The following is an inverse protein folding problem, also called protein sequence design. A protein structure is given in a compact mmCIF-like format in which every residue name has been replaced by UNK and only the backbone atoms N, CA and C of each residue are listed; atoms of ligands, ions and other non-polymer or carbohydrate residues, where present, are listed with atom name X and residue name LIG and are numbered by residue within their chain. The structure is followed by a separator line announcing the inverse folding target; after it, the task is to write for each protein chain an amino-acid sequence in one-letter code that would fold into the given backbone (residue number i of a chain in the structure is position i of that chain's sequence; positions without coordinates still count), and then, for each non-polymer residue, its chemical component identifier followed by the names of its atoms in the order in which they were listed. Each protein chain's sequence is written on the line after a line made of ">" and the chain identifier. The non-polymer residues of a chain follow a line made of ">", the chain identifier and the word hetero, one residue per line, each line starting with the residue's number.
data_IF_080579943647
#
_entry.id   IF_080579943647
#
_cell.length_a   1.000
_cell.length_b   1.000
_cell.length_c   1.000
_cell.angle_alpha   90.00
_cell.angle_beta   90.00
_cell.angle_gamma   90.00
#
_symmetry.space_group_name_H-M   'P 1'
#
loop_
_entity.id
_entity.type
_entity.pdbx_description
1 polymer ?
#
# COMPACT_ATOMS: atom_id res chain seq x y z
N UNK A 1 -24.37 8.21 7.17
CA UNK A 1 -24.65 8.65 5.84
C UNK A 1 -26.45 7.80 5.49
N UNK A 2 -26.51 6.95 5.94
CA UNK A 2 -28.17 6.18 5.76
C UNK A 2 -29.29 7.27 6.53
N UNK A 3 -28.77 7.72 7.91
CA UNK A 3 -30.13 8.67 8.24
C UNK A 3 -30.11 9.54 7.93
N UNK A 4 -28.71 9.93 7.40
CA UNK A 4 -29.21 11.68 6.68
C UNK A 4 -29.58 11.33 4.62
N UNK A 5 -29.59 10.29 4.63
CA UNK A 5 -30.33 10.16 3.01
C UNK A 5 -31.85 9.60 4.12
N UNK A 6 -32.34 9.24 4.99
CA UNK A 6 -33.37 9.20 5.21
C UNK A 6 -34.23 10.54 6.02
N UNK A 7 -33.36 11.71 6.14
CA UNK A 7 -34.01 12.68 6.96
C UNK A 7 -34.24 13.62 5.44
N UNK A 8 -32.94 13.78 4.84
CA UNK A 8 -33.55 14.43 3.20
C UNK A 8 -34.96 13.51 2.95
N UNK A 9 -35.21 12.28 2.91
CA UNK A 9 -36.38 12.19 2.05
C UNK A 9 -37.39 12.20 2.48
N UNK A 10 -37.53 12.55 4.08
CA UNK A 10 -38.50 12.75 4.70
C UNK A 10 -39.28 14.10 4.54
N UNK A 11 -38.64 14.98 4.77
CA UNK A 11 -38.69 16.35 4.72
C UNK A 11 -39.35 17.00 3.51
N UNK A 12 -39.35 16.70 2.30
CA UNK A 12 -40.17 16.82 0.99
C UNK A 12 -41.22 16.17 1.01
N UNK A 13 -42.59 17.05 0.76
CA UNK A 13 -43.73 16.97 0.69
C UNK A 13 -43.78 15.44 -0.44
N UNK A 14 -45.46 15.08 -0.32
CA UNK A 14 -46.03 14.06 -1.06
C UNK A 14 -45.53 13.38 -1.91
N UNK A 15 -44.60 13.67 -3.05
CA UNK A 15 -44.00 13.13 -4.04
C UNK A 15 -42.80 12.27 -4.02
N UNK A 16 -42.40 12.25 -3.11
CA UNK A 16 -41.18 11.30 -2.94
C UNK A 16 -41.78 10.19 -2.45
N UNK A 17 -40.95 9.05 -3.55
CA UNK A 17 -41.17 7.46 -3.70
C UNK A 17 -39.22 6.78 -2.79
N UNK A 18 -39.30 5.91 -1.79
CA UNK A 18 -38.66 5.41 -1.93
C UNK A 18 -38.47 3.95 -2.16
N UNK A 19 -37.39 4.05 -3.17
CA UNK A 19 -37.13 2.66 -3.94
C UNK A 19 -36.31 2.02 -3.09
N UNK A 20 -36.41 0.61 -3.24
CA UNK A 20 -35.53 -0.38 -2.26
C UNK A 20 -34.47 -1.39 -3.64
N UNK A 21 -33.89 -1.22 -4.04
CA UNK A 21 -33.39 -2.16 -4.50
C UNK A 21 -32.32 -3.42 -3.74
N UNK A 22 -33.11 -4.53 -3.75
CA UNK A 22 -32.70 -5.53 -2.89
C UNK A 22 -31.80 -6.45 -4.15
N UNK A 23 -32.29 -6.88 -5.41
CA UNK A 23 -31.93 -7.55 -6.36
C UNK A 23 -30.44 -7.62 -6.79
N UNK A 24 -29.96 -9.06 -6.56
CA UNK A 24 -28.13 -9.05 -6.79
C UNK A 24 -27.83 -10.03 -8.04
N UNK A 25 -27.81 -9.00 -9.17
CA UNK A 25 -27.59 -10.22 -10.37
C UNK A 25 -26.05 -10.47 -10.49
N UNK A 26 -24.76 -9.97 -9.77
CA UNK A 26 -23.71 -10.33 -9.80
C UNK A 26 -23.18 -11.57 -9.23
N UNK A 27 -23.67 -11.91 -7.88
CA UNK A 27 -23.29 -13.16 -7.11
C UNK A 27 -24.23 -14.12 -7.02
N UNK A 28 -23.34 -14.95 -6.53
CA UNK A 28 -24.90 -16.76 -7.09
C UNK A 28 -25.40 -16.54 -5.07
N UNK A 29 -26.07 -17.64 -5.15
CA UNK A 29 -27.26 -17.52 -4.13
C UNK A 29 -27.07 -17.84 -3.03
N UNK A 30 -25.61 -18.79 -3.03
CA UNK A 30 -25.09 -19.12 -1.48
C UNK A 30 -24.33 -17.90 -0.89
N UNK A 31 -23.46 -16.80 -1.55
CA UNK A 31 -22.63 -15.81 -1.24
C UNK A 31 -23.79 -14.78 -0.41
N UNK A 32 -24.78 -14.70 -1.17
CA UNK A 32 -25.58 -13.73 -0.87
C UNK A 32 -26.29 -14.16 0.58
N UNK A 33 -26.44 -15.36 0.86
CA UNK A 33 -27.23 -16.21 1.98
C UNK A 33 -26.41 -15.94 3.13
N UNK A 34 -25.01 -16.23 2.93
CA UNK A 34 -23.85 -15.85 3.73
C UNK A 34 -23.64 -14.58 4.23
N UNK A 35 -24.01 -13.65 3.33
CA UNK A 35 -23.65 -12.06 3.54
C UNK A 35 -24.91 -11.82 4.75
N UNK A 36 -26.01 -12.00 4.08
CA UNK A 36 -27.50 -11.66 5.20
C UNK A 36 -27.11 -12.68 5.83
N UNK A 37 -26.78 -13.76 5.85
CA UNK A 37 -26.46 -14.01 7.81
C UNK A 37 -25.61 -13.79 8.80
N UNK A 38 -24.33 -13.56 8.20
CA UNK A 38 -23.75 -12.25 9.17
C UNK A 38 -24.00 -11.12 9.44
N UNK A 39 -24.85 -10.13 8.21
CA UNK A 39 -25.50 -9.05 8.73
C UNK A 39 -26.78 -8.85 9.71
N UNK A 40 -27.16 -9.83 9.45
CA UNK A 40 -28.56 -10.49 10.18
C UNK A 40 -27.80 -10.60 11.80
N UNK A 41 -26.31 -11.03 12.39
CA UNK A 41 -25.91 -11.19 13.34
C UNK A 41 -25.17 -9.92 14.02
N UNK A 42 -24.51 -9.33 12.91
CA UNK A 42 -23.95 -8.01 13.48
C UNK A 42 -24.42 -6.80 13.60
N UNK A 43 -25.42 -6.59 12.64
CA UNK A 43 -26.10 -5.54 12.41
C UNK A 43 -27.38 -5.60 13.42
N UNK A 44 -27.24 -5.38 14.81
CA UNK A 44 -28.20 -5.04 15.60
C UNK A 44 -28.21 -4.08 16.47
N UNK A 45 -29.30 -3.63 16.88
CA UNK A 45 -29.38 -1.77 17.62
C UNK A 45 -28.40 -1.96 18.98
N UNK A 46 -28.00 -2.90 19.40
CA UNK A 46 -26.77 -3.12 20.71
C UNK A 46 -25.89 -2.18 20.24
N UNK A 47 -25.24 -2.88 18.61
CA UNK A 47 -23.81 -2.71 18.51
C UNK A 47 -23.66 -1.71 17.79
N UNK A 48 -24.43 -1.51 16.28
CA UNK A 48 -24.58 -0.74 15.38
C UNK A 48 -25.52 0.59 15.43
N UNK A 49 -26.52 0.81 16.08
CA UNK A 49 -27.90 1.32 16.36
C UNK A 49 -28.99 0.95 14.69
N UNK A 50 -28.48 0.24 14.16
CA UNK A 50 -29.07 -0.03 12.89
C UNK A 50 -29.66 -1.54 13.13
N UNK A 51 -31.05 -1.87 12.33
CA UNK A 51 -31.70 -2.75 12.16
C UNK A 51 -31.42 -3.34 10.89
N UNK A 52 -30.92 -4.73 10.29
CA UNK A 52 -30.78 -5.70 9.50
C UNK A 52 -32.25 -5.88 8.94
N UNK A 53 -33.28 -5.16 8.43
CA UNK A 53 -34.48 -5.22 7.80
C UNK A 53 -34.53 -6.15 7.03
N UNK A 54 -36.04 -7.31 6.69
CA UNK A 54 -35.89 -8.16 5.25
C UNK A 54 -35.81 -7.23 4.18
N UNK A 55 -36.24 -5.75 4.11
CA UNK A 55 -35.88 -4.80 3.04
C UNK A 55 -34.34 -4.62 3.02
N UNK A 56 -33.46 -4.85 3.54
CA UNK A 56 -31.94 -4.71 3.56
C UNK A 56 -31.48 -5.77 3.05
N UNK A 57 -31.83 -6.94 3.30
CA UNK A 57 -31.27 -8.43 2.55
C UNK A 57 -31.40 -8.19 0.82
N UNK A 58 -29.90 -8.64 0.71
CA UNK A 58 -29.84 -9.10 -0.42
C UNK A 58 -30.41 -10.87 -0.79
N UNK A 59 -31.31 -10.47 -2.16
CA UNK A 59 -32.21 -11.75 -3.12
C UNK A 59 -30.84 -11.77 -4.43
N UNK A 60 -31.17 -12.87 -4.63
CA UNK A 60 -30.81 -13.18 -5.88
C UNK A 60 -31.41 -13.69 -6.70
N UNK A 61 -30.55 -12.53 -7.78
CA UNK A 61 -31.54 -12.11 -9.23
C UNK A 61 -31.12 -13.21 -10.42
N UNK A 62 -30.39 -14.19 -9.84
CA UNK A 62 -29.69 -15.25 -10.27
C UNK A 62 -30.38 -16.27 -10.65
N UNK A 63 -31.18 -16.49 -9.28
CA UNK A 63 -32.20 -18.07 -8.52
C UNK A 63 -31.12 -18.35 -8.55
N UNK A 64 -31.26 -19.41 -7.39
CA UNK A 64 -30.57 -20.34 -6.74
C UNK A 64 -30.54 -21.48 -8.01
N UNK A 65 -29.11 -21.76 -7.76
CA UNK A 65 -28.03 -23.47 -8.98
C UNK A 65 -28.45 -24.45 -7.90
N UNK A 66 -28.75 -25.66 -7.97
CA UNK A 66 -28.28 -26.92 -7.27
C UNK A 66 -26.60 -27.06 -7.19
N UNK A 67 -26.02 -26.89 -8.24
CA UNK A 67 -24.08 -26.73 -8.14
C UNK A 67 -23.55 -25.42 -7.84
N UNK A 68 -24.58 -24.27 -7.20
CA UNK A 68 -24.15 -23.44 -6.85
C UNK A 68 -22.60 -23.82 -5.97
N UNK A 69 -21.36 -23.30 -5.88
CA UNK A 69 -20.34 -23.94 -4.57
C UNK A 69 -20.57 -23.32 -3.52
N UNK A 70 -20.68 -23.73 -2.81
CA UNK A 70 -20.64 -22.83 -0.68
C UNK A 70 -19.82 -22.26 -0.37
N UNK A 71 -19.97 -21.63 0.07
CA UNK A 71 -19.40 -20.54 1.24
C UNK A 71 -18.39 -21.38 2.55
N UNK A 72 -16.99 -21.19 1.96
CA UNK A 72 -16.35 -22.19 2.68
C UNK A 72 -15.60 -21.55 4.46
N UNK A 73 -15.92 -21.44 5.38
CA UNK A 73 -15.14 -20.77 6.81
C UNK A 73 -14.20 -21.87 7.25
N UNK A 74 -12.47 -21.62 7.05
CA UNK A 74 -11.85 -22.00 7.51
C UNK A 74 -11.61 -22.07 8.72
N UNK A 75 -11.35 -22.57 9.84
CA UNK A 75 -11.11 -21.81 11.30
C UNK A 75 -9.68 -22.65 11.68
N UNK A 76 -8.57 -22.01 11.71
CA UNK A 76 -7.32 -21.90 12.30
C UNK A 76 -7.31 -22.15 13.97
N UNK A 77 -6.50 -23.12 14.12
CA UNK A 77 -6.73 -23.15 15.88
C UNK A 77 -5.39 -22.71 16.28
N UNK A 78 -5.03 -21.83 17.22
CA UNK A 78 -3.90 -21.28 17.49
C UNK A 78 -3.05 -23.09 18.27
N UNK A 79 -3.50 -23.67 18.34
CA UNK A 79 -2.66 -25.25 19.04
C UNK A 79 -2.02 -25.84 17.47
N UNK A 80 -2.56 -25.62 16.58
CA UNK A 80 -2.43 -26.00 15.21
C UNK A 80 -1.38 -25.08 14.68
N UNK A 81 -0.96 -23.94 14.43
CA UNK A 81 -0.27 -23.17 14.48
C UNK A 81 1.05 -23.33 15.07
N UNK A 82 1.12 -23.35 16.69
CA UNK A 82 2.03 -24.05 17.49
C UNK A 82 2.66 -25.05 17.30
N UNK A 83 1.61 -25.98 16.66
CA UNK A 83 2.53 -27.07 16.39
C UNK A 83 3.20 -27.64 15.18
N UNK A 84 2.81 -26.37 14.04
CA UNK A 84 3.19 -26.40 13.04
C UNK A 84 4.91 -25.19 13.09
N UNK A 85 4.61 -24.58 14.15
CA UNK A 85 5.89 -23.72 14.48
C UNK A 85 6.84 -24.17 15.41
N UNK A 86 7.52 -25.15 15.65
CA UNK A 86 8.14 -25.23 16.44
C UNK A 86 9.41 -24.73 16.72
N UNK A 87 9.15 -23.37 17.90
CA UNK A 87 10.79 -22.59 18.43
C UNK A 87 10.11 -21.17 18.62
N UNK A 88 9.49 -20.48 18.02
CA UNK A 88 9.82 -18.96 18.09
C UNK A 88 9.06 -18.21 19.53
N UNK A 89 9.56 -17.32 19.97
CA UNK A 89 9.25 -17.01 21.30
C UNK A 89 8.81 -15.16 21.10
N UNK A 90 8.30 -14.81 20.49
CA UNK A 90 8.13 -13.46 20.82
C UNK A 90 6.17 -13.05 20.15
N UNK A 91 5.48 -12.29 20.74
CA UNK A 91 4.11 -11.88 20.56
C UNK A 91 3.97 -11.23 19.36
N UNK A 92 4.89 -10.40 19.10
CA UNK A 92 5.10 -9.29 17.74
C UNK A 92 5.48 -10.37 16.18
N UNK A 93 6.24 -11.64 16.27
CA UNK A 93 6.73 -13.02 15.67
C UNK A 93 5.29 -13.38 15.38
N UNK A 94 4.48 -13.87 16.33
CA UNK A 94 3.43 -14.43 16.11
C UNK A 94 2.37 -14.29 15.15
N UNK A 95 2.45 -12.83 15.19
CA UNK A 95 0.92 -12.32 13.81
C UNK A 95 1.35 -12.77 12.66
N UNK A 96 2.75 -12.69 12.48
CA UNK A 96 3.45 -12.70 10.73
C UNK A 96 3.39 -14.08 10.56
N UNK A 97 3.47 -14.71 11.89
CA UNK A 97 3.91 -16.68 11.44
C UNK A 97 2.23 -17.19 11.18
N UNK A 98 1.17 -16.43 12.37
CA UNK A 98 -0.13 -16.66 12.37
C UNK A 98 -0.34 -16.64 10.30
N UNK A 99 -0.32 -15.41 10.43
CA UNK A 99 -0.48 -15.07 8.64
C UNK A 99 -0.12 -15.62 7.57
N UNK A 100 1.70 -16.49 7.80
CA UNK A 100 2.45 -17.56 6.55
C UNK A 100 1.19 -18.85 6.89
N UNK A 101 1.03 -19.15 7.76
CA UNK A 101 0.16 -20.33 8.40
C UNK A 101 -1.02 -20.37 7.51
N UNK A 102 -2.03 -19.38 7.30
CA UNK A 102 -2.96 -18.96 7.17
C UNK A 102 -2.56 -19.06 5.44
N UNK A 103 -1.74 -18.44 4.91
CA UNK A 103 -1.37 -18.21 3.53
C UNK A 103 -0.91 -19.46 2.94
N UNK A 104 -0.81 -20.14 3.80
CA UNK A 104 -0.06 -21.99 3.24
C UNK A 104 -1.55 -22.66 3.10
N UNK A 105 -2.64 -22.30 4.00
CA UNK A 105 -4.23 -23.23 3.50
C UNK A 105 -4.84 -22.16 2.73
N UNK A 106 -4.56 -21.22 2.38
CA UNK A 106 -5.10 -20.24 0.98
C UNK A 106 -4.31 -20.87 -0.36
N UNK A 107 -2.92 -21.13 -0.07
CA UNK A 107 -2.10 -21.59 -1.50
C UNK A 107 -2.68 -22.96 -1.62
N UNK A 108 -2.35 -23.74 -0.55
CA UNK A 108 -3.03 -25.26 -1.00
C UNK A 108 -4.76 -25.57 -1.19
N UNK A 109 -5.51 -24.32 -0.96
CA UNK A 109 -6.78 -23.92 -1.49
C UNK A 109 -7.03 -23.60 -3.53
N UNK A 110 -6.04 -22.91 -3.49
CA UNK A 110 -5.91 -22.33 -4.97
C UNK A 110 -4.92 -23.27 -5.33
N UNK A 111 -4.22 -24.56 -5.05
CA UNK A 111 -4.03 -25.23 -5.93
C UNK A 111 -5.37 -26.35 -6.00
N UNK A 112 -5.95 -26.75 -5.60
CA UNK A 112 -7.02 -27.87 -5.61
C UNK A 112 -8.04 -26.82 -6.02
N UNK A 113 -8.33 -25.58 -6.97
CA UNK A 113 -9.27 -25.49 -7.55
C UNK A 113 -8.62 -25.11 -8.92
N UNK A 114 -7.59 -24.83 -8.91
CA UNK A 114 -7.06 -24.58 -9.79
C UNK A 114 -7.20 -25.56 -11.20
N UNK A 115 -7.63 -25.09 -12.50
CA UNK A 115 -8.01 -26.51 -13.42
C UNK A 115 -9.29 -26.79 -13.13
N UNK A 116 -9.97 -26.53 -11.85
CA UNK A 116 -11.60 -27.07 -11.99
C UNK A 116 -12.36 -26.31 -13.27
N UNK A 117 -13.54 -26.88 -13.05
CA UNK A 117 -14.50 -25.93 -13.66
C UNK A 117 -15.63 -25.34 -12.79
N UNK A 118 -15.95 -24.39 -13.32
CA UNK A 118 -17.29 -23.36 -12.79
C UNK A 118 -18.30 -23.77 -13.36
N UNK A 119 -19.75 -23.37 -13.05
CA UNK A 119 -20.70 -23.87 -13.43
C UNK A 119 -21.44 -22.90 -14.73
N UNK A 120 -20.04 -22.33 -15.15
CA UNK A 120 -20.43 -21.77 -16.67
C UNK A 120 -19.71 -22.25 -17.22
N UNK A 121 -19.16 -23.42 -17.33
CA UNK A 121 -18.40 -24.60 -17.80
C UNK A 121 -17.19 -23.49 -17.77
N UNK A 122 -16.56 -22.56 -17.50
CA UNK A 122 -14.79 -22.29 -17.69
C UNK A 122 -14.24 -22.63 -16.53
N UNK A 123 -12.87 -22.79 -17.00
CA UNK A 123 -11.76 -23.46 -16.34
C UNK A 123 -11.53 -22.63 -15.11
N UNK A 124 -10.95 -22.83 -14.00
CA UNK A 124 -10.61 -22.07 -13.25
C UNK A 124 -8.91 -21.25 -13.51
N UNK A 125 -8.74 -20.32 -13.34
CA UNK A 125 -7.23 -19.94 -13.60
C UNK A 125 -6.82 -18.88 -12.99
N UNK A 126 -5.60 -18.64 -12.37
CA UNK A 126 -5.04 -17.97 -11.23
C UNK A 126 -5.80 -16.70 -11.55
N UNK A 127 -5.71 -16.10 -12.67
CA UNK A 127 -6.32 -14.48 -12.86
C UNK A 127 -7.74 -14.51 -12.49
N UNK A 128 -8.47 -15.91 -12.09
CA UNK A 128 -10.06 -15.73 -11.41
C UNK A 128 -10.19 -15.47 -10.04
N UNK A 129 -9.09 -16.03 -8.99
CA UNK A 129 -9.29 -15.89 -7.63
C UNK A 129 -8.29 -14.70 -7.49
N UNK A 130 -8.73 -14.09 -6.12
CA UNK A 130 -8.57 -13.44 -5.49
C UNK A 130 -8.38 -12.86 -4.21
N UNK A 131 -7.05 -12.42 -3.49
CA UNK A 131 -7.10 -12.11 -1.90
C UNK A 131 -7.22 -11.03 -1.53
N UNK A 132 -9.07 -11.05 -0.89
CA UNK A 132 -9.08 -9.43 0.07
C UNK A 132 -8.57 -9.90 1.45
N UNK A 133 -8.08 -8.83 1.34
CA UNK A 133 -7.04 -7.56 3.08
C UNK A 133 -7.65 -6.71 3.43
N UNK A 134 -8.72 -6.92 4.33
CA UNK A 134 -8.96 -5.66 5.38
C UNK A 134 -7.65 -4.22 5.21
N UNK A 135 -6.36 -4.77 5.49
CA UNK A 135 -5.69 -3.72 5.29
C UNK A 135 -4.63 -4.46 4.92
N UNK A 136 -3.53 -3.65 4.02
CA UNK A 136 -2.53 -4.14 3.23
C UNK A 136 -1.23 -3.52 4.02
N UNK A 137 -1.20 -2.91 4.72
CA UNK A 137 0.31 -1.75 5.41
C UNK A 137 0.89 -3.07 6.00
N UNK A 138 1.72 -3.35 5.21
CA UNK A 138 3.31 -4.85 5.63
C UNK A 138 2.39 -6.44 5.68
N UNK A 139 1.13 -6.51 5.66
CA UNK A 139 1.02 -7.85 5.87
C UNK A 139 0.44 -8.36 3.97
N UNK A 140 0.92 -7.50 3.17
CA UNK A 140 0.54 -8.07 1.67
C UNK A 140 1.62 -8.55 1.02
N UNK A 141 3.06 -8.55 1.47
CA UNK A 141 4.06 -8.33 0.98
C UNK A 141 4.45 -9.97 1.40
N UNK A 142 4.03 -10.23 3.42
CA UNK A 142 4.31 -11.18 3.33
C UNK A 142 3.48 -12.71 3.10
N UNK A 143 2.26 -12.26 2.45
CA UNK A 143 1.37 -13.22 1.75
C UNK A 143 1.62 -13.09 0.55
N UNK A 144 2.33 -12.38 -0.42
CA UNK A 144 3.08 -12.56 -1.50
C UNK A 144 4.02 -13.52 -1.56
N UNK A 145 4.95 -13.00 -0.25
CA UNK A 145 6.59 -14.14 -0.51
C UNK A 145 5.87 -15.13 0.24
N UNK A 146 5.29 -15.91 0.39
CA UNK A 146 4.31 -17.04 1.02
C UNK A 146 3.79 -17.66 -0.05
N UNK A 147 3.26 -17.10 -0.88
CA UNK A 147 2.34 -17.44 -1.87
C UNK A 147 3.67 -17.56 -3.51
N UNK A 148 4.43 -16.84 -3.27
CA UNK A 148 5.45 -17.30 -4.08
C UNK A 148 6.22 -18.37 -4.29
N UNK A 149 6.73 -18.82 -2.46
CA UNK A 149 7.43 -19.54 -2.34
C UNK A 149 6.47 -21.29 -2.46
N UNK A 150 5.62 -21.23 -2.36
CA UNK A 150 4.30 -21.99 -2.83
C UNK A 150 4.27 -22.35 -3.97
N UNK A 151 4.94 -21.88 -5.10
CA UNK A 151 5.01 -21.30 -6.22
C UNK A 151 3.79 -20.89 -7.50
N UNK A 152 2.89 -19.96 -6.68
CA UNK A 152 1.32 -19.70 -7.22
C UNK A 152 2.17 -18.19 -7.35
N UNK A 153 1.78 -18.07 -9.15
CA UNK A 153 1.74 -16.56 -9.54
C UNK A 153 1.72 -15.53 -8.66
N UNK A 154 1.73 -14.95 -8.21
CA UNK A 154 0.74 -13.69 -7.41
C UNK A 154 1.34 -12.12 -7.78
N UNK A 155 0.29 -11.17 -7.98
CA UNK A 155 0.49 -9.90 -8.36
C UNK A 155 -0.03 -9.31 -6.96
N UNK A 156 0.20 -8.37 -6.39
CA UNK A 156 0.04 -7.57 -5.32
C UNK A 156 -0.80 -6.14 -5.81
N UNK A 157 -1.88 -5.95 -6.18
CA UNK A 157 -2.37 -4.29 -6.52
C UNK A 157 -2.78 -3.53 -4.99
N UNK A 158 -1.91 -3.59 -4.27
CA UNK A 158 -1.68 -2.63 -3.44
C UNK A 158 -0.53 -1.54 -3.10
N UNK A 159 -0.80 -0.73 -4.05
CA UNK A 159 0.59 0.04 -3.97
C UNK A 159 1.07 0.33 -2.89
N UNK A 160 2.48 -0.30 -3.01
CA UNK A 160 3.56 1.00 -2.68
C UNK A 160 3.37 1.88 -4.00
N UNK A 161 3.28 2.70 -3.32
CA UNK A 161 3.07 4.51 -4.42
C UNK A 161 4.16 3.65 -4.79
N UNK A 162 4.06 3.86 -6.62
CA UNK A 162 5.13 4.01 -7.39
C UNK A 162 6.93 4.64 -6.81
N UNK A 163 6.21 5.82 -6.38
CA UNK A 163 6.92 6.28 -5.76
C UNK A 163 7.46 5.91 -4.10
N UNK A 164 7.06 4.75 -3.30
CA UNK A 164 7.50 4.23 -2.45
C UNK A 164 9.06 3.19 -3.36
N UNK A 165 8.83 2.88 -4.19
CA UNK A 165 9.55 1.78 -4.70
C UNK A 165 11.34 2.22 -4.67
N UNK A 166 12.19 1.37 -4.38
CA UNK A 166 13.47 1.98 -4.38
C UNK A 166 14.06 2.87 -4.87
N UNK A 167 14.10 1.94 -6.29
CA UNK A 167 14.72 2.52 -7.43
C UNK A 167 13.84 3.91 -7.76
N UNK A 168 13.03 4.02 -7.49
CA UNK A 168 12.23 5.91 -8.02
C UNK A 168 12.47 6.46 -6.74
N UNK A 169 12.38 5.87 -5.52
CA UNK A 169 12.75 7.27 -4.22
C UNK A 169 14.66 7.78 -4.72
N UNK A 170 15.20 6.58 -5.29
CA UNK A 170 16.74 6.91 -5.63
C UNK A 170 16.81 7.94 -6.79
N UNK A 171 16.30 7.61 -7.29
CA UNK A 171 16.15 8.78 -8.83
C UNK A 171 15.43 9.72 -8.17
N UNK A 172 14.48 9.95 -7.38
CA UNK A 172 13.71 11.10 -6.88
C UNK A 172 14.82 11.66 -5.74
N UNK A 173 15.50 11.13 -5.43
CA UNK A 173 16.80 12.38 -4.01
C UNK A 173 17.45 12.38 -5.45
N UNK A 174 18.30 12.22 -6.33
CA UNK A 174 18.85 12.56 -7.13
C UNK A 174 18.59 13.27 -7.83
N UNK A 175 17.34 13.70 -8.50
CA UNK A 175 16.69 14.90 -9.01
C UNK A 175 16.35 15.94 -8.13
N UNK A 176 16.08 15.74 -6.99
CA UNK A 176 15.51 16.64 -5.91
C UNK A 176 17.25 16.86 -5.52
N UNK A 177 18.43 16.05 -5.40
CA UNK A 177 19.53 17.11 -4.95
C UNK A 177 20.15 18.14 -6.32
N UNK A 178 19.85 18.07 -7.61
CA UNK A 178 20.31 18.39 -8.71
C UNK A 178 19.49 19.92 -8.90
N UNK A 179 18.60 19.76 -8.27
CA UNK A 179 17.38 20.83 -8.39
C UNK A 179 17.87 21.78 -6.83
N UNK A 180 18.21 21.44 -6.02
CA UNK A 180 18.80 21.95 -4.75
C UNK A 180 19.64 21.38 -4.07
N UNK A 181 20.58 21.35 -3.99
CA UNK A 181 21.72 21.01 -3.45
C UNK A 181 21.78 21.21 -1.75
N UNK A 182 20.79 21.67 -1.10
CA UNK A 182 20.81 22.43 0.66
C UNK A 182 19.74 21.33 1.24
N UNK A 183 19.62 20.21 0.61
CA UNK A 183 18.94 18.91 1.22
C UNK A 183 19.41 17.82 1.71
N UNK A 184 19.62 17.75 3.18
CA UNK A 184 20.36 16.28 3.75
C UNK A 184 20.13 15.11 3.54
N UNK A 185 18.60 14.73 3.55
CA UNK A 185 18.40 13.38 3.15
C UNK A 185 18.75 12.86 1.88
N UNK A 186 18.13 14.08 0.57
CA UNK A 186 18.58 13.45 -0.69
C UNK A 186 20.11 13.53 -0.90
N UNK A 187 20.94 13.99 -0.32
CA UNK A 187 22.23 14.19 -0.41
C UNK A 187 23.09 12.93 0.07
N UNK A 188 22.33 12.68 1.29
CA UNK A 188 22.70 11.17 2.26
C UNK A 188 22.17 9.67 0.79
N UNK A 189 21.16 9.98 0.65
CA UNK A 189 20.70 8.85 -0.20
C UNK A 189 21.30 9.06 -1.14
N UNK A 190 21.49 9.89 -1.95
CA UNK A 190 22.25 9.74 -3.12
C UNK A 190 24.26 9.48 -3.14
N UNK A 191 24.32 9.39 -1.81
CA UNK A 191 25.78 9.47 -1.27
C UNK A 191 25.97 7.65 -1.31
N UNK A 192 25.19 7.02 -1.34
CA UNK A 192 24.84 5.71 -0.79
C UNK A 192 23.99 5.21 -2.00
N UNK A 193 23.71 5.14 -3.43
CA UNK A 193 23.88 5.23 -4.46
C UNK A 193 24.54 4.60 -5.42
N UNK A 194 24.48 4.18 -6.63
CA UNK A 194 25.90 3.96 -7.44
C UNK A 194 25.24 5.08 -8.39
N UNK A 195 26.59 6.06 -8.70
CA UNK A 195 27.60 5.66 -9.05
C UNK A 195 28.50 6.04 -7.85
N UNK A 196 28.43 6.14 -6.72
CA UNK A 196 29.46 6.83 -5.26
C UNK A 196 29.64 5.90 -4.57
N UNK A 197 28.82 5.18 -3.74
CA UNK A 197 28.36 3.95 -3.23
C UNK A 197 29.60 4.27 -1.89
N UNK A 198 29.30 4.80 -1.03
CA UNK A 198 29.67 5.86 0.10
C UNK A 198 29.20 4.58 1.15
N UNK A 199 30.19 4.06 2.13
CA UNK A 199 30.12 3.32 3.33
C UNK A 199 29.76 4.32 4.27
N UNK A 200 29.07 3.39 5.33
CA UNK A 200 28.65 3.82 6.93
C UNK A 200 29.75 4.97 7.47
N UNK A 201 30.47 4.38 7.47
CA UNK A 201 31.79 5.09 7.88
C UNK A 201 32.13 6.09 7.29
N UNK A 202 32.58 6.07 5.69
CA UNK A 202 32.41 7.33 4.94
C UNK A 202 31.64 8.32 5.35
N UNK A 203 30.64 8.01 5.16
CA UNK A 203 29.27 9.25 5.92
C UNK A 203 29.59 9.62 7.25
N UNK A 204 29.89 8.98 8.39
CA UNK A 204 30.29 8.86 9.28
C UNK A 204 31.51 10.36 9.87
N UNK A 205 32.27 9.75 8.82
CA UNK A 205 33.45 10.44 8.59
C UNK A 205 33.34 12.42 7.88
N UNK A 206 32.54 12.00 7.02
CA UNK A 206 32.03 13.85 6.32
C UNK A 206 31.14 14.28 7.61
N UNK A 207 30.13 13.48 8.53
CA UNK A 207 29.98 14.39 9.50
C UNK A 207 30.61 14.49 10.67
N UNK A 208 31.67 14.10 11.21
CA UNK A 208 32.56 14.50 12.22
C UNK A 208 33.76 15.83 11.51
N UNK A 209 33.13 16.33 10.10
CA UNK A 209 34.31 16.74 9.36
C UNK A 209 33.76 18.34 10.11
N UNK A 210 32.62 18.11 10.76
CA UNK A 210 31.81 19.77 11.45
C UNK A 210 31.25 18.88 12.83
N UNK A 211 31.33 19.46 13.65
CA UNK A 211 31.26 18.93 15.48
C UNK A 211 30.06 20.64 15.51
N UNK A 212 28.88 20.58 15.42
CA UNK A 212 28.09 21.38 16.04
C UNK A 212 26.51 20.76 16.02
N UNK A 213 25.72 21.81 17.24
CA UNK A 213 24.41 21.23 17.02
C UNK A 213 24.13 22.23 15.81
N UNK A 214 23.11 21.39 15.28
CA UNK A 214 22.28 21.92 13.98
C UNK A 214 23.33 22.40 12.85
N UNK A 215 24.33 21.40 12.32
CA UNK A 215 25.04 21.91 10.97
C UNK A 215 24.41 20.97 10.21
N UNK A 216 23.71 21.51 9.05
CA UNK A 216 23.44 21.05 7.87
C UNK A 216 24.27 19.73 7.26
N UNK A 217 23.63 18.52 7.07
CA UNK A 217 25.00 17.62 6.20
C UNK A 217 25.52 17.94 5.35
N UNK A 218 24.75 18.77 4.18
CA UNK A 218 25.28 19.07 3.09
C UNK A 218 26.70 20.55 3.17
N UNK A 219 26.84 21.30 4.37
CA UNK A 219 27.22 22.43 4.77
C UNK A 219 29.15 20.88 5.23
N UNK A 220 28.69 19.95 5.79
CA UNK A 220 29.67 18.93 6.37
C UNK A 220 30.46 18.11 5.04
N UNK A 221 29.65 17.96 4.00
CA UNK A 221 30.06 17.68 2.94
C UNK A 221 31.36 18.10 1.91
N UNK A 222 30.19 19.96 1.82
CA UNK A 222 30.90 20.77 0.92
C UNK A 222 32.62 20.84 2.03
N UNK A 223 32.46 21.01 3.42
CA UNK A 223 33.72 20.63 4.12
C UNK A 223 34.64 19.77 3.82
N UNK A 224 34.09 18.36 3.57
CA UNK A 224 34.55 17.49 3.33
C UNK A 224 35.60 17.44 1.95
N UNK A 225 35.14 17.97 0.90
CA UNK A 225 35.52 18.57 -0.42
C UNK A 225 36.48 19.36 -0.36
N UNK A 226 37.30 20.10 0.78
CA UNK A 226 37.87 21.26 1.05
C UNK A 226 39.15 20.40 1.14
N UNK A 227 38.95 19.47 1.67
CA UNK A 227 40.57 18.91 2.41
C UNK A 227 41.55 18.66 0.98
N UNK A 228 42.86 17.68 1.67
CA UNK A 228 43.91 17.36 0.74
C UNK A 228 43.85 15.86 0.67
N UNK A 229 43.34 15.19 1.79
CA UNK A 229 43.62 13.57 1.79
C UNK A 229 42.60 13.24 0.38
N UNK A 230 42.93 11.90 0.38
CA UNK A 230 42.37 11.00 -0.59
C UNK A 230 41.04 11.01 -1.11
N UNK A 231 40.08 10.71 0.41
CA UNK A 231 38.95 11.17 0.91
C UNK A 231 38.48 12.16 0.42
N UNK A 232 38.74 13.39 0.46
CA UNK A 232 38.45 14.45 0.11
C UNK A 232 38.46 14.63 -1.62
N UNK A 233 39.60 13.83 -1.73
CA UNK A 233 39.30 14.09 -3.60
C UNK A 233 38.22 13.06 -4.14
N UNK A 234 37.95 12.37 -3.64
CA UNK A 234 36.47 11.66 -3.61
C UNK A 234 35.38 11.75 -3.15
N UNK A 235 35.35 13.06 -2.52
CA UNK A 235 34.22 14.07 -2.20
C UNK A 235 34.12 15.00 -3.32
N UNK A 236 35.24 15.66 -3.55
CA UNK A 236 35.61 16.53 -4.56
C UNK A 236 35.01 16.27 -6.07
N UNK A 237 35.06 14.66 -6.80
CA UNK A 237 34.83 14.21 -7.63
C UNK A 237 33.43 13.73 -7.57
N UNK A 238 32.72 13.93 -6.51
CA UNK A 238 30.93 13.60 -6.49
C UNK A 238 30.35 14.87 -6.50
N UNK A 239 30.86 15.61 -5.90
CA UNK A 239 30.37 17.23 -5.82
C UNK A 239 30.32 17.93 -7.34
N UNK A 240 32.09 17.71 -8.30
CA UNK A 240 31.90 17.97 -9.62
C UNK A 240 30.92 17.51 -10.38
N UNK A 241 30.59 15.93 -10.23
CA UNK A 241 29.80 15.26 -11.49
C UNK A 241 28.24 15.65 -10.92
N UNK A 242 27.92 15.79 -9.44
CA UNK A 242 26.85 16.58 -9.29
C UNK A 242 26.63 17.96 -10.35
N UNK A 243 27.57 18.76 -10.29
CA UNK A 243 27.00 19.96 -10.83
C UNK A 243 27.38 19.63 -12.12
N UNK A 244 28.24 19.20 -12.41
CA UNK A 244 27.64 18.50 -14.02
C UNK A 244 26.59 18.10 -14.75
N UNK A 245 25.77 17.28 -14.01
CA UNK A 245 24.51 16.89 -13.97
C UNK A 245 23.47 17.91 -14.06
N UNK A 246 23.70 18.79 -13.00
CA UNK A 246 23.20 20.62 -12.50
C UNK A 246 22.69 21.59 -13.71
N UNK A 247 24.09 21.49 -14.31
CA UNK A 247 24.10 21.86 -15.40
C UNK A 247 23.77 21.47 -16.73
N UNK A 248 23.42 20.10 -17.03
CA UNK A 248 22.97 19.69 -17.88
C UNK A 248 21.43 19.80 -17.79
N UNK A 249 20.93 19.43 -16.25
CA UNK A 249 19.47 19.50 -16.54
C UNK A 249 19.15 21.19 -16.92
N UNK A 250 19.82 22.13 -17.10
CA UNK A 250 19.36 22.94 -17.36
C UNK A 250 19.40 23.60 -19.08
N UNK A 251 20.27 22.57 -19.49
CA UNK A 251 20.31 22.84 -21.04
C UNK A 251 19.55 21.48 -21.88
N UNK A 252 19.24 20.85 -21.44
CA UNK A 252 18.37 19.24 -21.75
C UNK A 252 17.19 19.28 -21.80
N UNK A 253 16.01 18.56 -22.48
CA UNK A 253 14.79 18.48 -22.60
C UNK A 253 14.59 17.58 -20.94
N UNK A 254 13.44 17.68 -19.97
CA UNK A 254 13.42 16.99 -18.58
C UNK A 254 13.51 15.41 -19.05
N UNK A 255 12.95 15.05 -20.03
CA UNK A 255 12.91 13.77 -20.56
C UNK A 255 14.19 12.95 -20.91
N UNK A 256 14.96 13.48 -21.39
CA UNK A 256 16.33 13.64 -22.06
C UNK A 256 17.38 13.46 -21.31
N UNK A 257 16.98 14.43 -20.31
CA UNK A 257 17.98 14.43 -18.93
C UNK A 257 17.75 13.35 -17.76
N UNK A 258 16.47 13.01 -17.71
CA UNK A 258 16.27 11.80 -16.66
C UNK A 258 17.03 11.08 -17.51
N UNK A 259 17.00 10.18 -18.63
CA UNK A 259 17.07 9.25 -19.41
C UNK A 259 18.57 9.08 -19.32
N UNK A 260 19.40 10.40 -19.72
CA UNK A 260 20.38 10.62 -19.83
C UNK A 260 21.16 10.55 -18.17
N UNK A 261 20.71 10.67 -17.30
CA UNK A 261 21.08 10.60 -15.92
C UNK A 261 21.05 9.10 -15.09
N UNK A 262 19.71 8.45 -15.68
CA UNK A 262 20.06 6.75 -15.40
C UNK A 262 21.21 6.02 -16.33
N UNK A 263 21.55 6.23 -17.12
CA UNK A 263 22.74 5.70 -17.91
C UNK A 263 23.74 6.35 -17.36
N UNK A 264 24.46 7.45 -17.31
CA UNK A 264 25.44 8.09 -17.35
C UNK A 264 25.98 8.09 -15.76
N UNK A 265 25.23 7.71 -15.19
CA UNK A 265 25.31 7.67 -13.24
C UNK A 265 25.62 6.01 -13.48
N UNK A 266 25.33 5.35 -14.65
CA UNK A 266 25.32 3.81 -14.66
C UNK A 266 24.04 2.83 -13.79
N UNK A 267 23.40 3.58 -13.09
CA UNK A 267 22.06 3.35 -12.20
C UNK A 267 21.53 2.07 -12.74
N UNK A 268 20.93 2.47 -13.94
CA UNK A 268 19.65 1.88 -14.96
C UNK A 268 20.60 0.26 -15.04
N UNK A 269 21.92 0.47 -15.37
CA UNK A 269 22.60 -0.76 -14.98
C UNK A 269 22.59 -2.04 -14.07
N UNK A 270 23.01 -1.15 -12.86
CA UNK A 270 23.03 -1.53 -11.67
C UNK A 270 21.66 -2.11 -10.75
N UNK A 271 20.51 -0.95 -11.13
CA UNK A 271 19.41 -1.65 -10.99
C UNK A 271 18.48 -3.37 -11.75
N UNK A 272 19.42 -3.05 -12.80
CA UNK A 272 19.11 -4.54 -14.01
C UNK A 272 19.87 -5.44 -13.17
N UNK A 273 20.54 -5.56 -12.21
CA UNK A 273 21.33 -6.86 -11.77
C UNK A 273 21.34 -7.08 -10.68
N UNK A 274 20.10 -6.27 -10.15
CA UNK A 274 19.29 -7.07 -8.99
C UNK A 274 18.29 -8.08 -8.69
N UNK A 275 17.95 -8.65 -7.89
CA UNK A 275 16.73 -9.88 -7.97
C UNK A 275 15.73 -8.32 -8.93
N UNK A 276 14.83 -9.31 -9.00
CA UNK A 276 13.51 -8.64 -9.83
C UNK A 276 14.53 -6.94 -11.05
N UNK A 277 15.18 -7.22 -11.51
CA UNK A 277 15.91 -6.37 -12.20
C UNK A 277 15.25 -5.60 -13.55
N UNK A 278 14.75 -6.59 -13.96
CA UNK A 278 13.53 -6.30 -15.44
C UNK A 278 12.71 -5.23 -15.24
N UNK A 279 12.23 -6.34 -13.92
CA UNK A 279 11.05 -5.08 -13.25
C UNK A 279 11.35 -3.91 -12.44
N UNK A 280 12.43 -3.55 -12.11
CA UNK A 280 12.98 -2.48 -11.72
C UNK A 280 13.38 -1.37 -12.86
N UNK A 281 13.79 -1.99 -13.90
CA UNK A 281 14.30 -1.73 -14.67
C UNK A 281 12.90 -0.56 -16.14
N UNK A 282 12.10 -1.58 -16.06
CA UNK A 282 10.59 -0.63 -16.21
C UNK A 282 10.11 -0.03 -15.45
N UNK A 283 10.19 0.00 -14.39
CA UNK A 283 9.65 1.44 -13.28
C UNK A 283 10.46 2.19 -13.59
N UNK A 284 11.96 2.28 -14.29
CA UNK A 284 12.66 3.23 -14.21
C UNK A 284 12.26 3.72 -15.85
N UNK A 285 11.86 3.07 -16.55
CA UNK A 285 11.13 3.50 -17.84
C UNK A 285 10.12 4.35 -18.24
N UNK A 286 9.23 3.85 -17.04
CA UNK A 286 7.77 4.03 -16.59
C UNK A 286 8.00 6.12 -16.27
N UNK A 287 9.15 6.11 -15.17
CA UNK A 287 9.62 7.39 -15.00
C UNK A 287 10.22 8.12 -15.80
N UNK A 288 10.91 7.52 -16.92
CA UNK A 288 10.98 8.33 -18.13
C UNK A 288 9.81 9.01 -18.99
N UNK A 289 8.75 8.25 -18.86
CA UNK A 289 7.83 8.26 -19.54
C UNK A 289 6.75 9.01 -18.95
N UNK A 290 6.69 9.22 -17.85
CA UNK A 290 6.04 10.36 -17.04
C UNK A 290 6.23 11.58 -17.32
N UNK A 291 7.52 11.98 -17.51
CA UNK A 291 8.74 13.11 -17.49
C UNK A 291 8.16 13.55 -18.85
N UNK A 292 7.98 12.44 -19.95
CA UNK A 292 7.49 12.96 -21.29
C UNK A 292 6.07 13.36 -21.46
N UNK A 293 5.26 12.88 -20.69
CA UNK A 293 3.58 12.95 -20.16
C UNK A 293 4.05 14.71 -19.77
N UNK A 294 4.26 15.05 -18.96
CA UNK A 294 4.64 16.42 -18.07
C UNK A 294 5.08 17.11 -18.96
N UNK A 295 6.16 16.81 -20.09
CA UNK A 295 6.52 17.92 -20.90
C UNK A 295 5.03 18.18 -21.89
N UNK A 296 4.65 16.71 -22.51
CA UNK A 296 3.14 17.09 -23.73
C UNK A 296 2.35 18.25 -23.02
N UNK A 297 2.14 17.86 -21.63
CA UNK A 297 1.06 18.75 -20.58
C UNK A 297 1.59 20.76 -20.94
N UNK A 298 2.77 20.55 -21.35
CA UNK A 298 3.31 21.88 -21.06
C UNK A 298 4.19 22.31 -19.88
N UNK A 299 4.84 21.30 -18.58
CA UNK A 299 5.73 21.35 -18.22
C UNK A 299 7.10 21.43 -18.47
N UNK A 300 8.05 21.91 -18.02
CA UNK A 300 9.61 22.80 -18.38
C UNK A 300 10.01 22.49 -17.23
N UNK A 301 9.49 22.36 -16.40
CA UNK A 301 11.41 22.53 -15.58
C UNK A 301 11.33 21.39 -14.92
N UNK A 302 12.54 21.13 -14.03
CA UNK A 302 12.83 19.30 -13.15
C UNK A 302 12.43 20.48 -11.64
N UNK A 303 12.11 21.20 -10.83
CA UNK A 303 11.44 21.46 -9.70
C UNK A 303 9.94 21.43 -10.07
N UNK A 304 9.30 21.96 -11.24
CA UNK A 304 7.93 21.46 -10.93
C UNK A 304 7.59 19.81 -11.30
N UNK A 305 8.42 19.10 -11.99
CA UNK A 305 8.22 17.81 -12.03
C UNK A 305 8.42 17.28 -10.66
N UNK A 306 9.20 17.19 -9.86
CA UNK A 306 9.61 16.97 -8.52
C UNK A 306 8.19 17.29 -7.88
N UNK A 307 7.85 18.43 -7.48
CA UNK A 307 6.22 18.64 -7.24
C UNK A 307 5.53 17.59 -7.55
N UNK A 308 5.16 17.82 -9.09
CA UNK A 308 4.06 16.89 -9.80
C UNK A 308 4.13 15.40 -8.91
N UNK A 309 5.67 15.36 -8.75
CA UNK A 309 5.54 13.50 -8.28
C UNK A 309 5.07 13.64 -6.91
N UNK A 310 5.41 14.72 -5.38
CA UNK A 310 5.20 14.98 -4.53
C UNK A 310 3.75 15.15 -4.39
N UNK A 311 2.96 15.64 -5.12
CA UNK A 311 1.37 15.77 -5.53
C UNK A 311 1.03 14.18 -5.55
N UNK A 312 1.16 13.69 -6.08
CA UNK A 312 1.03 12.63 -7.11
C UNK A 312 0.99 11.42 -5.84
N UNK A 313 2.16 11.23 -5.54
CA UNK A 313 2.53 10.67 -3.96
C UNK A 313 1.79 10.98 -2.97
N UNK A 314 1.11 12.07 -2.64
CA UNK A 314 0.44 12.56 -1.56
C UNK A 314 -1.29 11.94 -1.86
N UNK A 315 -1.37 12.74 -3.26
CA UNK A 315 -2.85 12.06 -3.87
C UNK A 315 -3.00 10.45 -4.04
N UNK A 316 -2.45 9.51 -3.26
CA UNK A 316 -2.30 8.13 -3.33
C UNK A 316 -2.35 7.73 -4.84
N UNK A 317 -2.01 8.34 -6.18
CA UNK A 317 -2.40 7.89 -7.45
C UNK A 317 -1.51 6.88 -7.44
N UNK A 318 -2.20 5.34 -7.25
CA UNK A 318 -1.74 4.08 -7.59
C UNK A 318 -2.17 4.09 -8.81
N UNK A 319 -1.48 4.30 -9.97
CA UNK A 319 -0.79 4.08 -11.09
C UNK A 319 0.15 2.65 -10.94
N UNK A 320 -0.02 2.30 -10.58
CA UNK A 320 0.22 0.73 -9.89
C UNK A 320 0.32 0.23 -11.54
N UNK A 321 1.58 -0.49 -11.73
CA UNK A 321 1.94 -1.34 -12.52
C UNK A 321 0.27 -2.49 -13.40
N UNK A 322 -0.68 -1.33 -14.24
CA UNK A 322 -1.80 -1.78 -14.36
C UNK A 322 -1.92 -2.16 -16.10
N UNK A 323 -0.73 -1.77 -16.56
CA UNK A 323 -0.37 -2.58 -18.11
C UNK A 323 0.59 -3.99 -18.15
N UNK A 324 0.70 -3.94 -17.12
CA UNK A 324 1.31 -5.09 -17.32
C UNK A 324 0.51 -6.63 -16.69
N UNK A 325 -0.43 -6.32 -16.27
CA UNK A 325 -0.93 -7.50 -15.43
C UNK A 325 -2.34 -7.42 -15.50
N UNK A 326 -3.03 -7.01 -16.38
CA UNK A 326 -4.61 -7.44 -17.41
C UNK A 326 -4.57 -8.86 -17.72
N UNK A 327 -3.47 -8.91 -18.87
CA UNK A 327 -3.25 -10.42 -19.50
C UNK A 327 -2.66 -11.45 -18.90
N UNK A 328 -1.86 -11.10 -17.70
CA UNK A 328 -0.97 -12.38 -17.15
C UNK A 328 -2.02 -12.85 -16.03
N UNK A 329 -2.30 -14.54 -16.42
CA UNK A 329 -2.59 -15.65 -15.36
C UNK A 329 -1.78 -16.01 -13.64
N UNK A 330 -2.34 -14.93 -13.00
CA UNK A 330 -1.63 -14.82 -11.79
C UNK A 330 -3.10 -14.22 -10.49
N UNK A 331 -2.56 -14.99 -9.12
CA UNK A 331 -3.65 -14.21 -8.27
C UNK A 331 -3.19 -13.17 -7.73
N UNK A 332 -4.60 -12.56 -8.13
CA UNK A 332 -4.68 -11.08 -7.05
C UNK A 332 -4.48 -10.90 -5.93
N UNK A 333 -4.08 -9.53 -5.27
CA UNK A 333 -3.74 -9.64 -3.86
C UNK A 333 -4.22 -8.13 -3.65
N UNK A 334 -5.60 -7.65 -2.95
CA UNK A 334 -5.69 -6.68 -2.78
C UNK A 334 -6.46 -5.83 -1.42
N UNK A 335 -6.93 -4.53 -1.26
CA UNK A 335 -7.71 -4.18 -0.61
C UNK A 335 -9.18 -4.85 -0.31
N UNK A 336 -10.15 -4.74 0.21
CA UNK A 336 -11.32 -5.21 0.25
C UNK A 336 -12.26 -3.64 -0.63
N UNK A 337 -11.52 -3.11 -0.02
CA UNK A 337 -11.74 -1.41 -0.60
C UNK A 337 -11.57 -1.14 -2.05
N UNK A 338 -10.35 -1.56 -2.34
CA UNK A 338 -9.88 -1.64 -4.18
C UNK A 338 -10.81 -2.68 -5.12
N UNK A 339 -11.44 -3.82 -4.26
CA UNK A 339 -11.84 -4.64 -5.05
C UNK A 339 -13.54 -4.01 -5.25
N UNK A 340 -13.72 -2.87 -4.94
CA UNK A 340 -14.89 -2.34 -5.38
C UNK A 340 -15.39 -2.25 -7.12
N UNK A 341 -16.29 -2.71 -7.19
CA UNK A 341 -16.71 -2.58 -9.10
C UNK A 341 -16.12 -3.41 -9.38
N UNK A 342 -14.91 -4.29 -8.77
CA UNK A 342 -14.51 -5.61 -9.57
C UNK A 342 -15.53 -6.84 -9.74
N UNK A 343 -15.24 -7.59 -9.95
CA UNK A 343 -15.83 -9.24 -10.45
C UNK A 343 -14.94 -10.22 -10.30
N UNK A 344 -14.87 -11.05 -9.25
CA UNK A 344 -13.66 -12.36 -9.48
C UNK A 344 -14.86 -13.77 -9.30
N UNK A 345 -14.41 -14.73 -9.79
CA UNK A 345 -15.29 -15.57 -9.46
C UNK A 345 -14.94 -16.89 -8.41
N UNK A 346 -13.53 -16.26 -7.54
CA UNK A 346 -13.38 -17.27 -6.73
C UNK A 346 -12.30 -16.13 -5.68
N UNK A 347 -12.93 -15.69 -4.68
CA UNK A 347 -12.74 -14.66 -3.59
C UNK A 347 -12.07 -15.44 -1.96
N UNK A 348 -10.97 -15.48 -1.67
CA UNK A 348 -10.68 -15.86 0.01
C UNK A 348 -10.65 -14.04 0.19
N UNK A 349 -11.06 -14.29 1.46
CA UNK A 349 -11.10 -12.93 2.98
C UNK A 349 -10.07 -14.11 3.52
N UNK A 350 -8.88 -13.04 4.18
CA UNK A 350 -7.90 -13.50 4.83
C UNK A 350 -8.07 -12.26 5.88
N UNK A 351 -7.01 -12.92 7.34
CA UNK A 351 -7.00 -12.07 8.29
C UNK A 351 -8.47 -11.43 8.61
N UNK A 352 -9.17 -12.28 9.32
CA UNK A 352 -10.49 -11.64 9.73
C UNK A 352 -10.63 -11.47 10.89
N UNK A 353 -9.41 -12.41 11.97
CA UNK A 353 -9.66 -12.27 13.01
C UNK A 353 -9.12 -11.46 13.82
N UNK A 354 -8.54 -10.38 13.11
CA UNK A 354 -7.85 -9.32 13.60
C UNK A 354 -9.27 -8.26 14.38
N UNK A 355 -8.42 -8.04 15.51
CA UNK A 355 -9.47 -7.22 16.76
C UNK A 355 -9.93 -5.66 16.16
N UNK A 356 -10.70 -5.16 16.14
CA UNK A 356 -11.28 -3.78 16.00
C UNK A 356 -10.34 -2.90 16.91
N UNK A 357 -9.18 -2.64 16.89
CA UNK A 357 -8.90 -1.68 17.82
C UNK A 357 -9.81 -0.51 17.84
N UNK A 358 -10.69 -0.36 18.83
CA UNK A 358 -11.58 0.99 18.91
C UNK A 358 -10.55 1.96 19.64
N UNK A 359 -9.30 1.63 19.59
CA UNK A 359 -8.30 2.86 20.19
C UNK A 359 -7.96 3.64 18.78
N UNK A 360 -8.94 4.46 18.42
CA UNK A 360 -9.14 5.66 17.97
C UNK A 360 -9.29 6.77 19.23
N UNK A 361 -7.88 7.02 20.07
CA UNK A 361 -7.73 8.15 20.64
C UNK A 361 -7.59 9.48 19.67
N UNK A 362 -8.92 9.71 19.70
CA UNK A 362 -9.14 11.17 18.71
C UNK A 362 -8.95 12.12 20.00
N UNK A 363 -8.43 12.84 19.67
CA UNK A 363 -8.53 13.90 20.31
C UNK A 363 -10.01 14.89 21.12
N UNK A 364 -10.74 14.26 20.05
CA UNK A 364 -12.48 14.54 19.94
C UNK A 364 -13.23 13.51 19.56
N UNK A 365 -14.17 13.40 21.01
CA UNK A 365 -15.17 12.17 20.68
C UNK A 365 -16.12 12.71 20.12
N UNK A 366 -17.25 12.32 19.39
CA UNK A 366 -18.95 12.65 19.44
C UNK A 366 -19.31 11.53 19.29
N UNK A 367 -20.52 11.84 20.19
CA UNK A 367 -21.44 10.79 20.35
C UNK A 367 -23.01 11.92 20.09
N UNK A 368 -24.07 11.31 19.42
CA UNK A 368 -25.13 11.56 18.76
C UNK A 368 -25.81 12.06 20.39
N UNK A 369 -26.23 11.32 21.33
CA UNK A 369 -26.68 11.72 22.45
C UNK A 369 -25.65 12.81 23.62
N UNK A 370 -24.34 12.06 23.23
CA UNK A 370 -23.70 12.81 24.29
C UNK A 370 -23.03 13.92 24.27
N UNK A 371 -22.94 14.56 23.29
CA UNK A 371 -22.45 15.67 22.71
C UNK A 371 -20.73 15.23 22.21
N UNK A 372 -20.16 16.17 22.54
CA UNK A 372 -18.58 16.43 22.57
C UNK A 372 -17.67 15.62 24.04
N UNK A 373 -16.84 15.25 23.81
CA UNK A 373 -15.83 14.39 24.69
C UNK A 373 -14.57 14.63 24.48
N UNK A 374 -14.02 14.94 25.10
CA UNK A 374 -12.44 15.54 25.50
C UNK A 374 -11.50 14.41 25.99
N UNK A 375 -10.32 14.03 25.70
CA UNK A 375 -9.61 13.08 27.06
C UNK A 375 -9.02 13.96 28.03
N UNK A 376 -9.27 14.10 29.43
CA UNK A 376 -8.52 14.88 30.18
C UNK A 376 -7.28 14.61 30.81
N UNK A 377 -6.64 15.01 30.20
CA UNK A 377 -4.74 15.16 30.43
C UNK A 377 -4.77 15.29 32.09
N UNK A 378 -4.42 14.81 33.22
CA UNK A 378 -4.18 14.99 34.19
C UNK A 378 -2.39 15.80 34.30
N UNK A 379 -2.27 17.19 34.91
CA UNK A 379 -0.92 17.53 34.56
C UNK A 379 0.02 17.59 35.65
N UNK A 380 -0.65 17.05 36.13
CA UNK A 380 0.41 16.49 37.64
C UNK A 380 0.81 14.93 37.36
N UNK A 381 0.54 13.91 36.94
CA UNK A 381 0.63 12.51 36.79
C UNK A 381 1.07 12.50 35.35
N UNK A 382 0.71 13.31 34.48
CA UNK A 382 0.71 12.66 32.83
C UNK A 382 -0.14 11.66 32.56
N UNK A 383 -0.39 11.28 33.20
CA UNK A 383 -1.80 9.76 32.59
C UNK A 383 -2.93 10.15 32.26
N UNK A 384 -2.85 9.63 30.91
CA UNK A 384 -4.27 9.68 30.58
C UNK A 384 -5.78 9.31 30.87
N UNK A 385 -6.46 9.40 31.91
CA UNK A 385 -7.82 8.56 32.28
C UNK A 385 -8.81 9.17 31.16
N UNK A 386 -8.84 7.52 30.36
CA UNK A 386 -9.80 7.53 29.60
C UNK A 386 -11.05 7.22 30.57
N UNK A 387 -12.23 7.83 29.94
CA UNK A 387 -13.80 8.18 31.01
C UNK A 387 -13.64 6.07 30.66
N UNK A 388 -14.09 5.41 31.54
CA UNK A 388 -14.15 4.08 31.94
C UNK A 388 -15.11 4.00 30.78
N UNK A 389 -14.50 3.17 29.77
CA UNK A 389 -15.43 2.80 28.63
C UNK A 389 -16.35 1.66 28.77
N UNK A 390 -16.62 1.40 30.31
CA UNK A 390 -17.65 0.34 30.90
C UNK A 390 -19.16 0.90 31.08
N UNK A 391 -19.83 1.78 30.88
CA UNK A 391 -21.11 2.88 31.13
C UNK A 391 -21.78 3.04 29.94
N UNK A 392 -20.96 2.86 28.59
CA UNK A 392 -21.33 3.22 27.26
C UNK A 392 -21.94 1.75 26.51
N UNK A 393 -22.84 1.14 27.45
CA UNK A 393 -23.56 0.40 26.72
C UNK A 393 -25.03 0.22 26.35
#
# INVERSE_FOLDING_TARGET
>A
LRRQRQMCIRDRGARERKIVLQQNFRSSFPVLDATNRVFRQTMRPAVTELTYAPEDELICGLGAREDDPPVMVHLLRGSDIRDALEGSASEAAGHEEVLQTETRVVARRIKELLGTTMPDGKTISYRDMVILLAQTTNLAQTVVDALTEEGIPTFYDGAESYFNLPEIMDMKALLSLIDNAQQDFPLLRVLKMVPFSLTDEELAQIRLMQTGQNVPFYQAFAKACGGEDEFAQKCRKISEKLETWRFQAEVMRLSDFIWHLMTDSGYYAAVGALPKGEVRQGNLRMLYERAQGFEAEGGVTLAAFITRMDEQERGGDSISAKMLTENEDLVRVMTMHKSKGLEFPVVFLMNMERRLLLTQTSELMLHPKLGVAMPYINPVSYTHLTLPTKRIV
#
